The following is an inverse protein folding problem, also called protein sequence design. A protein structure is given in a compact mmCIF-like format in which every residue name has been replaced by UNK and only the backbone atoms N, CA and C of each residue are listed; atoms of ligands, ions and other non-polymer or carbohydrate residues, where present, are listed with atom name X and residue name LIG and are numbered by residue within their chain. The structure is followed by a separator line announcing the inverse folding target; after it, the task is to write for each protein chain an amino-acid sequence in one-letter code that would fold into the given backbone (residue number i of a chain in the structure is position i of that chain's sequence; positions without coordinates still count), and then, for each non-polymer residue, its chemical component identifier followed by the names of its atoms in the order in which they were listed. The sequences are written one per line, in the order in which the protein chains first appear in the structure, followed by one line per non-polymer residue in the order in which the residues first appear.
data_IF_889685200090
#
_entry.id   IF_889685200090
#
_cell.length_a   1.000
_cell.length_b   1.000
_cell.length_c   1.000
_cell.angle_alpha   90.00
_cell.angle_beta   90.00
_cell.angle_gamma   90.00
#
_symmetry.space_group_name_H-M   'P 1'
#
loop_
_entity.id
_entity.type
_entity.pdbx_description
1 polymer ?
#
# COMPACT_ATOMS: atom_id res chain seq x y z
N UNK A 1 40.73 65.31 -8.36
CA UNK A 1 41.56 63.85 -8.37
C UNK A 1 40.56 62.98 -7.82
N UNK A 2 40.05 61.67 -8.97
CA UNK A 2 39.26 60.62 -8.16
C UNK A 2 40.17 59.65 -8.60
N UNK A 3 40.50 58.88 -7.01
CA UNK A 3 41.12 57.55 -7.02
C UNK A 3 40.45 56.74 -6.15
N UNK A 4 39.73 55.16 -7.02
CA UNK A 4 40.31 54.02 -6.58
C UNK A 4 38.89 53.57 -5.96
N UNK A 5 37.69 53.74 -5.84
CA UNK A 5 36.55 52.68 -5.29
C UNK A 5 36.94 51.52 -6.29
N UNK A 6 36.87 50.59 -5.45
CA UNK A 6 37.10 48.97 -6.13
C UNK A 6 35.75 48.77 -6.35
N UNK A 7 35.74 47.86 -7.59
CA UNK A 7 33.94 47.41 -7.95
C UNK A 7 33.63 46.60 -6.55
N UNK A 8 32.48 46.72 -6.29
CA UNK A 8 31.67 45.87 -5.02
C UNK A 8 31.93 44.27 -6.08
N UNK A 9 32.62 43.89 -4.73
CA UNK A 9 32.76 41.98 -4.54
C UNK A 9 31.01 41.74 -5.12
N UNK A 10 30.77 41.20 -6.19
CA UNK A 10 29.74 40.45 -6.18
C UNK A 10 29.73 39.30 -5.28
N UNK A 11 29.03 39.38 -4.29
CA UNK A 11 28.89 38.17 -3.30
C UNK A 11 29.12 36.93 -3.90
N UNK A 12 29.82 36.04 -3.87
CA UNK A 12 29.51 34.18 -4.60
C UNK A 12 28.75 33.84 -3.95
N UNK A 13 27.44 34.53 -4.09
CA UNK A 13 26.25 34.12 -3.57
C UNK A 13 25.44 33.38 -4.42
N UNK A 14 25.97 32.13 -5.10
CA UNK A 14 24.88 31.33 -5.92
C UNK A 14 25.00 30.16 -6.23
N UNK A 15 26.74 29.53 -6.20
CA UNK A 15 26.22 28.08 -6.18
C UNK A 15 26.76 27.13 -4.81
N UNK A 16 26.92 27.84 -3.42
CA UNK A 16 26.44 27.35 -2.21
C UNK A 16 24.78 26.75 -2.10
N UNK A 17 24.36 28.20 -2.23
CA UNK A 17 22.85 27.57 -1.88
C UNK A 17 21.88 26.95 -3.15
N UNK A 18 22.37 27.22 -4.36
CA UNK A 18 22.23 26.48 -5.37
C UNK A 18 21.93 24.73 -5.25
N UNK A 19 23.29 24.58 -5.10
CA UNK A 19 23.80 22.93 -4.20
C UNK A 19 22.89 22.63 -3.23
N UNK A 20 22.59 23.30 -2.27
CA UNK A 20 21.85 23.51 -0.93
C UNK A 20 20.79 23.13 -1.26
N UNK A 21 19.97 24.09 -1.99
CA UNK A 21 18.46 23.32 -2.24
C UNK A 21 18.04 22.58 -3.26
N UNK A 22 19.75 22.18 -4.17
CA UNK A 22 19.26 20.57 -5.23
C UNK A 22 19.22 19.66 -3.98
N UNK A 23 20.06 19.62 -3.32
CA UNK A 23 20.44 18.88 -2.20
C UNK A 23 18.91 18.73 -1.20
N UNK A 24 18.40 19.52 -1.20
CA UNK A 24 16.83 19.44 -0.24
C UNK A 24 16.28 19.15 -0.92
N UNK A 25 16.11 19.37 -2.43
CA UNK A 25 15.30 18.81 -3.09
C UNK A 25 15.55 17.23 -3.53
N UNK A 26 16.58 16.63 -3.61
CA UNK A 26 16.71 15.39 -4.17
C UNK A 26 16.26 14.37 -2.74
N UNK A 27 16.46 15.10 -1.33
CA UNK A 27 16.35 14.35 -0.02
C UNK A 27 14.49 14.50 -0.67
N UNK A 28 13.83 15.69 -0.46
CA UNK A 28 12.76 15.55 -0.59
C UNK A 28 11.95 14.74 -1.58
N UNK A 29 12.40 14.36 -2.76
CA UNK A 29 12.04 13.43 -3.62
C UNK A 29 12.11 11.99 -3.15
N UNK A 30 13.58 11.87 -2.57
CA UNK A 30 13.57 10.28 -1.99
C UNK A 30 12.53 10.02 -0.78
N UNK A 31 12.21 10.51 -0.13
CA UNK A 31 11.27 10.74 1.31
C UNK A 31 9.90 10.66 0.69
N UNK A 32 9.59 11.33 -0.07
CA UNK A 32 8.14 10.74 -0.88
C UNK A 32 8.18 9.86 -1.67
N UNK A 33 9.20 9.64 -2.17
CA UNK A 33 9.20 8.32 -3.27
C UNK A 33 8.92 6.83 -1.86
N UNK A 34 9.95 6.91 -0.85
CA UNK A 34 9.89 6.11 0.21
C UNK A 34 8.56 5.75 0.62
N UNK A 35 7.86 6.87 1.18
CA UNK A 35 6.43 6.96 1.82
C UNK A 35 5.45 6.83 0.63
N UNK A 36 5.41 6.78 -0.60
CA UNK A 36 4.39 6.54 -1.70
C UNK A 36 4.91 5.61 -2.78
N UNK A 37 5.77 5.14 -2.29
CA UNK A 37 5.76 3.88 -3.68
C UNK A 37 5.08 2.47 -3.72
N UNK A 38 4.27 2.43 -2.41
CA UNK A 38 2.81 1.62 -2.67
C UNK A 38 1.57 1.64 -2.30
N UNK A 39 1.31 3.33 -2.42
CA UNK A 39 0.24 3.84 -2.92
C UNK A 39 -0.95 3.40 -3.41
N UNK A 40 -0.51 2.86 -5.06
CA UNK A 40 -1.27 2.40 -5.80
C UNK A 40 -1.52 1.07 -5.18
N UNK A 41 -0.89 0.11 -4.78
CA UNK A 41 -1.09 -1.39 -3.97
C UNK A 41 -1.79 -1.52 -3.31
N UNK A 42 -1.46 -0.82 -1.63
CA UNK A 42 -2.30 -0.36 -1.16
C UNK A 42 -4.20 0.11 -1.49
N UNK A 43 -4.11 1.02 -2.56
CA UNK A 43 -5.50 1.78 -2.92
C UNK A 43 -6.45 0.54 -3.51
N UNK A 44 -5.48 -0.48 -4.47
CA UNK A 44 -6.39 -1.63 -4.89
C UNK A 44 -6.86 -2.38 -3.47
N UNK A 45 -5.77 -2.62 -3.07
CA UNK A 45 -6.10 -3.39 -1.68
C UNK A 45 -7.24 -2.77 -0.77
N UNK A 46 -7.39 -1.92 -0.37
CA UNK A 46 -8.70 -0.84 -0.11
C UNK A 46 -9.61 -1.30 -1.03
N UNK A 47 -9.45 -0.57 -2.21
CA UNK A 47 -10.98 -0.62 -3.01
C UNK A 47 -11.92 -2.43 -2.86
N UNK A 48 -10.41 -3.71 -3.11
CA UNK A 48 -10.69 -5.21 -3.11
C UNK A 48 -12.05 -4.98 -1.48
N UNK A 49 -11.55 -4.75 -0.37
CA UNK A 49 -11.78 -4.98 0.94
C UNK A 49 -13.00 -4.00 1.20
N UNK A 50 -13.10 -3.17 0.74
CA UNK A 50 -14.08 -2.40 0.49
C UNK A 50 -15.73 -2.93 -0.06
N UNK A 51 -15.24 -3.40 -1.60
CA UNK A 51 -16.08 -4.18 -2.29
C UNK A 51 -16.30 -5.51 -1.16
N UNK A 52 -15.94 -6.44 -0.46
CA UNK A 52 -15.87 -7.46 -0.07
C UNK A 52 -17.24 -6.99 1.59
N UNK A 53 -16.66 -5.88 2.12
CA UNK A 53 -17.48 -4.84 2.96
C UNK A 53 -19.07 -5.26 2.60
N UNK A 54 -19.04 -4.38 1.58
CA UNK A 54 -20.23 -3.76 1.14
C UNK A 54 -21.01 -5.48 0.21
N UNK A 55 -20.92 -6.67 0.23
CA UNK A 55 -21.26 -7.48 -0.16
C UNK A 55 -21.19 -7.99 -1.52
N UNK A 56 -20.40 -6.65 -2.53
CA UNK A 56 -20.18 -7.18 -3.89
C UNK A 56 -19.46 -8.21 -4.35
N UNK A 57 -19.83 -9.47 -4.27
CA UNK A 57 -18.85 -10.34 -4.44
C UNK A 57 -18.21 -10.38 -5.54
N UNK A 58 -19.65 -9.80 -7.05
CA UNK A 58 -18.50 -10.22 -8.37
C UNK A 58 -18.24 -8.95 -8.98
N UNK A 59 -17.90 -7.52 -8.01
CA UNK A 59 -17.14 -6.46 -7.95
C UNK A 59 -15.65 -7.00 -7.18
N UNK A 60 -15.63 -7.51 -6.17
CA UNK A 60 -14.59 -7.98 -5.47
C UNK A 60 -13.81 -8.97 -6.11
N UNK A 61 -14.39 -10.00 -6.82
CA UNK A 61 -13.68 -11.30 -7.58
C UNK A 61 -13.59 -9.97 -8.82
N UNK A 62 -14.13 -9.50 -9.68
CA UNK A 62 -13.51 -8.66 -10.68
C UNK A 62 -11.75 -7.59 -10.16
N UNK A 63 -12.01 -7.05 -9.00
CA UNK A 63 -10.94 -6.27 -8.84
C UNK A 63 -9.68 -7.15 -8.25
N UNK A 64 -10.19 -8.49 -7.61
CA UNK A 64 -9.03 -9.62 -7.75
C UNK A 64 -8.44 -9.63 -8.66
N UNK A 65 -9.34 -9.53 -10.00
CA UNK A 65 -8.51 -10.24 -11.00
C UNK A 65 -7.90 -11.49 -11.45
N UNK A 66 -8.59 -12.66 -10.96
CA UNK A 66 -8.10 -13.66 -10.91
C UNK A 66 -7.57 -14.10 -12.34
N UNK A 67 -5.81 -14.87 -12.13
CA UNK A 67 -6.23 -16.15 -13.10
C UNK A 67 -6.89 -16.87 -13.77
N UNK A 68 -6.45 -17.40 -14.83
CA UNK A 68 -7.32 -18.85 -15.75
C UNK A 68 -7.65 -19.98 -14.60
N UNK A 69 -6.99 -20.24 -13.58
CA UNK A 69 -7.26 -21.28 -12.53
C UNK A 69 -7.73 -20.97 -11.33
N UNK A 70 -8.15 -19.59 -11.07
CA UNK A 70 -8.85 -18.86 -9.66
C UNK A 70 -10.34 -18.69 -10.02
N UNK A 71 -11.42 -19.63 -9.82
CA UNK A 71 -12.47 -19.55 -10.13
C UNK A 71 -13.38 -18.47 -9.32
N UNK A 72 -14.55 -17.95 -9.68
CA UNK A 72 -15.56 -17.79 -8.41
C UNK A 72 -15.89 -18.36 -7.32
N UNK A 73 -15.96 -19.61 -7.57
CA UNK A 73 -15.83 -20.77 -6.51
C UNK A 73 -15.00 -20.94 -5.20
N UNK A 74 -13.60 -20.77 -5.90
CA UNK A 74 -12.44 -20.82 -5.37
C UNK A 74 -12.44 -19.43 -4.99
N UNK A 75 -12.99 -18.66 -5.15
CA UNK A 75 -12.95 -16.81 -4.58
C UNK A 75 -13.89 -17.15 -3.40
N UNK A 76 -14.88 -17.55 -3.45
CA UNK A 76 -15.99 -17.60 -2.38
C UNK A 76 -15.40 -18.70 -1.32
N UNK A 77 -15.11 -19.85 -1.74
CA UNK A 77 -14.03 -20.56 -0.58
C UNK A 77 -13.09 -20.07 0.68
N UNK A 78 -12.47 -18.93 -0.31
CA UNK A 78 -11.51 -18.40 0.23
C UNK A 78 -12.32 -16.54 1.15
N UNK A 79 -12.84 -15.58 0.37
CA UNK A 79 -13.56 -14.81 0.71
C UNK A 79 -15.41 -14.80 0.98
N UNK A 80 -15.87 -15.71 0.89
CA UNK A 80 -17.72 -15.81 1.01
C UNK A 80 -17.68 -15.48 2.26
N UNK A 81 -19.32 -15.52 2.66
CA UNK A 81 -19.58 -15.87 4.30
C UNK A 81 -19.19 -16.65 4.61
N UNK A 82 -19.02 -17.89 4.21
CA UNK A 82 -18.13 -19.23 4.89
C UNK A 82 -17.09 -19.43 4.22
N UNK A 83 -16.07 -18.56 3.86
CA UNK A 83 -15.17 -18.73 2.82
C UNK A 83 -13.87 -18.89 4.03
N UNK A 84 -12.80 -19.20 4.33
CA UNK A 84 -11.45 -19.24 5.31
C UNK A 84 -11.03 -18.11 5.69
N UNK A 85 -10.88 -16.97 4.59
CA UNK A 85 -11.00 -15.60 5.52
C UNK A 85 -12.04 -14.55 5.49
N UNK A 86 -13.25 -14.92 5.24
CA UNK A 86 -14.71 -14.75 4.83
C UNK A 86 -15.44 -14.74 6.51
N UNK A 87 -16.37 -14.62 6.78
CA UNK A 87 -16.55 -13.24 6.12
C UNK A 87 -16.02 -11.54 6.79
N UNK A 88 -15.99 -10.73 5.61
CA UNK A 88 -14.66 -9.62 6.22
C UNK A 88 -15.88 -8.51 6.14
N UNK A 89 -15.84 -7.84 7.56
CA UNK A 89 -16.63 -7.11 7.75
C UNK A 89 -15.88 -5.47 8.94
N UNK A 90 -14.74 -5.91 8.67
CA UNK A 90 -13.56 -4.76 8.68
C UNK A 90 -12.40 -5.23 8.63
N UNK A 91 -11.30 -4.07 8.05
CA UNK A 91 -10.37 -4.41 7.82
C UNK A 91 -8.99 -3.57 8.30
N UNK A 92 -7.97 -3.56 8.50
CA UNK A 92 -7.01 -2.83 8.65
C UNK A 92 -5.76 -3.03 7.87
N UNK A 93 -4.71 -2.22 7.06
CA UNK A 93 -3.82 -2.19 6.17
C UNK A 93 -2.61 -2.01 7.52
N UNK A 94 -1.85 -3.22 7.51
CA UNK A 94 -0.69 -3.15 8.97
C UNK A 94 0.06 -2.77 8.09
N UNK A 95 0.88 -3.05 7.09
CA UNK A 95 1.92 -2.44 5.93
C UNK A 95 2.08 -3.36 4.94
N UNK A 96 3.55 -2.92 3.50
CA UNK A 96 3.38 -2.99 2.60
C UNK A 96 4.68 -3.45 2.20
N UNK A 97 5.32 -4.35 1.31
CA UNK A 97 6.51 -5.06 0.93
C UNK A 97 6.63 -5.41 -0.19
N UNK A 98 7.87 -5.35 -0.55
CA UNK A 98 8.09 -5.70 -1.74
C UNK A 98 9.34 -7.13 -1.89
N UNK A 99 8.46 -8.17 -1.70
CA UNK A 99 9.24 -9.66 -1.31
C UNK A 99 10.69 -9.45 -2.36
N UNK A 100 11.38 -10.52 -1.72
CA UNK A 100 12.91 -10.63 -2.65
C UNK A 100 12.05 -11.72 -4.14
N UNK A 101 12.52 -11.29 -5.15
CA UNK A 101 12.43 -11.96 -6.42
C UNK A 101 11.02 -12.32 -6.55
N UNK A 102 10.20 -11.18 -6.36
CA UNK A 102 8.91 -11.09 -6.70
C UNK A 102 8.26 -9.46 -7.46
N UNK A 103 7.72 -9.97 -8.41
CA UNK A 103 7.35 -8.24 -8.92
C UNK A 103 5.91 -7.82 -8.54
N UNK A 104 5.53 -8.88 -7.30
CA UNK A 104 4.36 -8.31 -6.28
C UNK A 104 4.38 -7.47 -5.33
N UNK A 105 3.88 -6.78 -4.99
CA UNK A 105 3.74 -5.99 -3.51
C UNK A 105 3.04 -6.81 -2.72
N UNK A 106 3.68 -7.35 -1.40
CA UNK A 106 2.88 -8.11 -0.24
C UNK A 106 2.08 -7.25 0.53
N UNK A 107 0.94 -7.14 0.64
CA UNK A 107 0.07 -6.02 1.56
C UNK A 107 -0.43 -6.95 2.58
N UNK A 108 -0.45 -6.87 3.99
CA UNK A 108 -0.27 -7.60 4.91
C UNK A 108 -1.50 -6.82 5.71
N UNK A 109 -3.08 -7.23 6.06
CA UNK A 109 -4.33 -6.53 6.03
C UNK A 109 -4.71 -7.64 7.04
N UNK A 110 -5.12 -6.98 8.51
CA UNK A 110 -5.94 -7.89 8.98
C UNK A 110 -7.44 -7.62 8.74
N UNK A 111 -8.07 -8.66 8.77
CA UNK A 111 -9.59 -8.78 8.64
C UNK A 111 -10.29 -9.61 9.73
N UNK A 112 -11.54 -8.91 10.03
CA UNK A 112 -12.20 -9.31 10.65
C UNK A 112 -13.75 -9.54 10.27
N UNK A 113 -14.28 -10.34 11.11
CA UNK A 113 -15.84 -10.93 11.02
C UNK A 113 -16.61 -9.86 11.42
N UNK A 114 -16.39 -9.14 12.49
CA UNK A 114 -16.93 -7.66 13.13
C UNK A 114 -16.96 -6.75 12.70
N UNK A 115 -17.74 -5.53 13.37
CA UNK A 115 -17.66 -4.20 13.31
C UNK A 115 -18.03 -3.38 13.93
N UNK A 116 -17.91 -2.58 14.56
CA UNK A 116 -15.85 -2.03 13.79
C UNK A 116 -14.87 -3.03 14.22
N UNK A 117 -13.44 -2.55 13.77
CA UNK A 117 -12.20 -3.73 13.84
C UNK A 117 -12.26 -3.79 15.42
N UNK A 118 -11.98 -5.17 16.26
CA UNK A 118 -11.77 -5.70 17.55
C UNK A 118 -10.42 -4.49 18.04
N UNK A 119 -10.44 -3.93 19.30
CA UNK A 119 -9.46 -3.80 19.55
C UNK A 119 -8.72 -5.22 20.34
N UNK A 120 -7.57 -4.95 20.19
CA UNK A 120 -6.65 -5.72 20.49
C UNK A 120 -6.62 -6.17 21.77
N UNK A 121 -7.20 -5.66 22.98
CA UNK A 121 -7.29 -6.33 24.18
C UNK A 121 -9.23 -7.14 24.23
N UNK A 122 -9.60 -6.92 23.32
CA UNK A 122 -10.84 -7.55 22.76
C UNK A 122 -10.56 -9.37 22.85
N UNK A 123 -9.66 -9.94 23.32
CA UNK A 123 -9.00 -11.34 23.24
C UNK A 123 -10.20 -11.99 22.47
N UNK A 124 -11.50 -12.30 22.64
CA UNK A 124 -12.05 -12.91 21.95
C UNK A 124 -12.46 -12.86 20.50
N UNK A 125 -12.38 -11.44 20.20
CA UNK A 125 -12.84 -10.93 18.80
C UNK A 125 -11.71 -10.84 18.52
N UNK A 126 -10.41 -10.34 18.75
CA UNK A 126 -9.05 -10.59 18.52
C UNK A 126 -8.48 -12.26 18.06
N UNK A 127 -8.98 -13.47 18.53
CA UNK A 127 -8.89 -14.20 18.06
C UNK A 127 -9.41 -14.88 16.48
N UNK A 128 -10.69 -14.15 16.19
CA UNK A 128 -11.16 -14.14 14.76
C UNK A 128 -10.90 -13.26 14.04
N UNK A 129 -9.68 -12.13 14.15
CA UNK A 129 -9.43 -11.52 13.18
C UNK A 129 -8.29 -12.31 13.28
N UNK A 130 -7.85 -12.14 11.44
CA UNK A 130 -6.86 -12.98 10.88
C UNK A 130 -6.05 -11.70 10.29
N UNK A 131 -4.53 -12.12 10.25
CA UNK A 131 -3.72 -11.43 9.09
C UNK A 131 -3.77 -11.88 7.83
N UNK A 132 -4.14 -11.76 6.55
CA UNK A 132 -3.62 -12.31 5.07
C UNK A 132 -2.94 -11.43 4.77
N UNK A 133 -1.91 -11.83 3.81
CA UNK A 133 -1.00 -11.22 3.40
C UNK A 133 -1.62 -11.53 1.90
N UNK A 134 -1.87 -10.15 1.20
CA UNK A 134 -2.00 -10.26 -0.08
C UNK A 134 -1.07 -10.33 -1.30
N UNK A 135 -0.60 -10.49 -2.31
CA UNK A 135 0.25 -10.15 -3.22
C UNK A 135 -0.55 -9.18 -4.01
N UNK A 136 0.01 -8.17 -4.77
CA UNK A 136 -0.52 -7.43 -5.31
C UNK A 136 0.64 -6.85 -6.68
N UNK A 137 0.32 -7.55 -7.58
CA UNK A 137 1.34 -7.32 -8.86
C UNK A 137 1.03 -5.69 -9.60
N UNK A 138 2.27 -5.18 -9.45
CA UNK A 138 2.92 -4.09 -9.72
C UNK A 138 2.46 -3.43 -11.25
N UNK A 139 2.70 -4.07 -12.01
CA UNK A 139 1.77 -3.98 -13.84
C UNK A 139 0.72 -3.85 -13.55
N UNK A 140 -0.58 -4.73 -13.33
CA UNK A 140 -2.25 -4.90 -13.41
C UNK A 140 -2.85 -4.60 -12.58
N UNK A 141 -2.12 -4.52 -11.25
CA UNK A 141 -3.01 -4.74 -9.80
C UNK A 141 -3.76 -6.11 -9.40
N UNK A 142 -3.06 -7.00 -10.49
CA UNK A 142 -3.86 -8.43 -10.32
C UNK A 142 -3.83 -8.97 -8.60
N UNK A 143 -4.11 -9.98 -8.12
CA UNK A 143 -4.64 -10.13 -6.91
C UNK A 143 -3.54 -11.72 -6.80
N UNK A 144 -3.20 -12.37 -6.27
CA UNK A 144 -2.63 -13.41 -5.51
C UNK A 144 -2.47 -13.75 -4.21
N UNK A 145 -2.26 -14.82 -3.91
CA UNK A 145 -1.58 -15.52 -2.47
C UNK A 145 0.02 -15.27 -2.73
N UNK A 146 0.61 -15.16 -1.85
CA UNK A 146 1.95 -15.76 -1.80
C UNK A 146 2.18 -17.10 -2.26
N UNK A 147 3.05 -16.87 -3.09
CA UNK A 147 3.88 -18.33 -4.19
C UNK A 147 3.99 -19.33 -2.86
N UNK A 148 4.35 -20.43 -2.51
CA UNK A 148 4.68 -21.07 -1.72
C UNK A 148 6.57 -21.42 -1.42
#
# INVERSE_FOLDING_TARGET
MSLLDPPADKPDKSRAMAFTIAALAVVAIVALWFTFRYYPEKKATERFFDALIAGDTAKAYQLWKPGPTYSMKDFLADWGPQGYFGPVKSYSILHAKAPKGSNAIAVSVEVSPFTPMPDTSDTEKSRRTKVVEVWVLASDKSFSFPVP
#
